data_IF_537593197480
#
_entry.id   IF_537593197480
#
_cell.length_a   1.000
_cell.length_b   1.000
_cell.length_c   1.000
_cell.angle_alpha   90.00
_cell.angle_beta   90.00
_cell.angle_gamma   90.00
#
_symmetry.space_group_name_H-M   'P 1'
#
loop_
_entity.id
_entity.type
_entity.pdbx_description
1 polymer ?
#
# COMPACT_ATOMS: atom_id res chain seq x y z
N UNK A 1 13.06 23.02 5.96
CA UNK A 1 12.97 21.36 5.97
C UNK A 1 13.26 21.45 4.20
N UNK A 2 14.16 20.99 3.95
CA UNK A 2 14.11 20.25 2.32
C UNK A 2 13.79 18.98 2.02
N UNK A 3 12.72 18.63 1.51
CA UNK A 3 11.86 16.87 1.24
C UNK A 3 12.81 16.64 -0.12
N UNK A 4 13.57 15.39 0.37
CA UNK A 4 13.97 14.82 -0.74
C UNK A 4 13.74 13.48 -1.05
N UNK A 5 14.25 12.71 -1.83
CA UNK A 5 14.21 11.51 -2.08
C UNK A 5 14.42 10.47 -1.51
N UNK A 6 14.02 9.48 -0.60
CA UNK A 6 14.62 8.59 0.11
C UNK A 6 15.52 7.82 -0.14
N UNK A 7 16.50 7.23 0.42
CA UNK A 7 17.85 7.20 0.29
C UNK A 7 18.03 5.61 0.11
N UNK A 8 18.35 4.55 -1.02
CA UNK A 8 18.58 3.40 -0.76
C UNK A 8 18.51 2.39 0.60
N UNK A 9 19.34 3.19 1.75
CA UNK A 9 19.87 2.17 2.77
C UNK A 9 18.26 2.52 3.43
N UNK A 10 17.31 3.31 3.87
CA UNK A 10 16.15 3.54 4.27
C UNK A 10 15.18 2.54 3.55
N UNK A 11 15.12 2.55 2.49
CA UNK A 11 14.25 1.24 1.31
C UNK A 11 14.80 0.31 2.04
N UNK A 12 15.90 -0.36 2.11
CA UNK A 12 16.05 -1.31 2.46
C UNK A 12 15.27 -2.00 3.63
N UNK A 13 15.61 -0.84 4.92
CA UNK A 13 15.45 -1.21 6.56
C UNK A 13 13.95 -1.09 6.57
N UNK A 14 12.89 -0.08 5.53
CA UNK A 14 11.61 -0.18 5.81
C UNK A 14 10.93 -1.77 4.65
N UNK A 15 11.52 -1.98 3.62
CA UNK A 15 11.29 -3.11 3.01
C UNK A 15 11.25 -4.52 3.80
N UNK A 16 12.74 -4.49 4.86
CA UNK A 16 13.00 -5.37 6.18
C UNK A 16 12.04 -5.72 6.65
N UNK A 17 11.69 -5.07 7.16
CA UNK A 17 10.71 -3.92 8.08
C UNK A 17 9.21 -5.18 7.75
N UNK A 18 8.82 -4.73 6.38
CA UNK A 18 7.82 -5.31 5.65
C UNK A 18 7.58 -7.06 5.61
N UNK A 19 8.61 -6.93 5.03
CA UNK A 19 9.40 -8.70 5.36
C UNK A 19 9.15 -9.42 6.34
N UNK A 20 10.15 -9.31 7.19
CA UNK A 20 10.60 -10.18 8.28
C UNK A 20 9.88 -10.06 9.65
N UNK A 21 9.04 -8.61 9.83
CA UNK A 21 7.86 -8.30 11.13
C UNK A 21 7.09 -9.07 11.37
N UNK A 22 6.18 -9.31 12.27
CA UNK A 22 5.01 -9.72 12.75
C UNK A 22 3.88 -8.56 12.85
N UNK A 23 2.55 -9.28 13.13
CA UNK A 23 1.75 -8.25 14.26
C UNK A 23 1.89 -8.58 15.39
N UNK A 24 1.55 -7.71 16.24
CA UNK A 24 1.33 -7.91 17.59
C UNK A 24 -0.26 -7.70 17.90
N UNK A 25 -0.68 -6.22 17.26
CA UNK A 25 -1.76 -6.30 17.39
C UNK A 25 -2.99 -6.20 16.30
N UNK A 26 -3.98 -6.83 16.35
CA UNK A 26 -5.29 -6.62 15.30
C UNK A 26 -5.32 -5.44 14.05
N UNK A 27 -5.58 -5.60 13.11
CA UNK A 27 -5.94 -4.15 12.21
C UNK A 27 -7.50 -4.99 11.62
N UNK A 28 -8.54 -4.15 12.51
CA UNK A 28 -9.79 -4.77 11.53
C UNK A 28 -10.18 -3.82 10.91
N UNK A 29 -10.64 -3.59 9.80
CA UNK A 29 -11.33 -2.83 8.68
C UNK A 29 -12.55 -3.09 7.76
N UNK A 30 -13.63 -2.19 8.49
CA UNK A 30 -14.82 -2.02 7.97
C UNK A 30 -15.54 -1.16 6.99
N UNK A 31 -16.20 -1.38 5.47
CA UNK A 31 -16.41 -0.87 4.42
C UNK A 31 -18.01 -0.89 4.32
N UNK A 32 -18.86 -0.21 4.99
CA UNK A 32 -20.06 -0.22 4.59
C UNK A 32 -20.18 -0.55 3.33
N UNK A 33 -19.90 0.79 2.25
CA UNK A 33 -20.37 1.07 1.21
C UNK A 33 -19.62 -0.14 -0.04
N UNK A 34 -18.79 -1.23 0.45
CA UNK A 34 -18.20 -2.43 -0.46
C UNK A 34 -19.34 -3.51 0.49
N UNK A 35 -19.64 -3.57 1.62
CA UNK A 35 -20.07 -4.64 2.46
C UNK A 35 -19.23 -5.36 2.96
N UNK A 36 -17.58 -4.77 3.10
CA UNK A 36 -16.43 -5.55 3.38
C UNK A 36 -16.26 -6.03 4.87
N UNK A 37 -15.71 -6.57 5.11
CA UNK A 37 -15.10 -7.13 6.90
C UNK A 37 -13.80 -6.84 6.85
N UNK A 38 -12.55 -6.55 7.02
CA UNK A 38 -11.16 -7.49 7.45
C UNK A 38 -10.80 -7.55 8.59
N UNK A 39 -10.34 -8.96 8.77
CA UNK A 39 -9.36 -8.67 10.03
C UNK A 39 -8.19 -9.26 9.39
N UNK A 40 -7.18 -8.80 10.67
CA UNK A 40 -5.77 -9.55 10.48
C UNK A 40 -4.85 -9.53 11.71
N UNK A 41 -4.25 -10.34 12.20
CA UNK A 41 -3.97 -10.83 13.38
C UNK A 41 -2.26 -11.48 13.64
N UNK A 42 -2.81 -11.90 12.01
CA UNK A 42 -1.25 -12.08 11.44
C UNK A 42 -0.86 -12.17 10.22
N UNK A 43 0.51 -12.19 9.84
CA UNK A 43 0.72 -12.37 8.60
C UNK A 43 1.53 -13.37 8.41
N UNK A 44 2.20 -14.13 6.98
CA UNK A 44 2.54 -15.87 7.47
C UNK A 44 3.90 -15.35 6.65
N UNK A 45 4.71 -16.57 7.18
CA UNK A 45 6.22 -16.13 6.36
C UNK A 45 6.48 -15.43 4.64
N UNK A 46 7.26 -14.83 4.89
CA UNK A 46 7.06 -14.26 3.45
C UNK A 46 8.31 -15.56 2.44
N UNK A 47 7.36 -15.33 1.14
CA UNK A 47 8.22 -16.56 0.76
C UNK A 47 7.89 -15.88 -0.87
N UNK A 48 8.75 -16.28 -1.73
CA UNK A 48 8.92 -16.02 -3.25
C UNK A 48 7.50 -15.67 -4.14
N UNK A 49 7.09 -14.97 -4.48
CA UNK A 49 5.38 -14.98 -4.98
C UNK A 49 5.33 -15.03 -6.42
N UNK A 50 6.00 -16.29 -6.91
CA UNK A 50 6.48 -16.95 -8.52
C UNK A 50 4.52 -17.59 -8.07
N UNK A 51 4.18 -18.41 -7.40
CA UNK A 51 3.00 -18.41 -8.08
C UNK A 51 1.63 -17.56 -8.20
N UNK A 52 2.12 -16.09 -8.17
CA UNK A 52 1.32 -14.83 -8.35
C UNK A 52 1.71 -14.88 -10.39
N UNK A 53 2.53 -15.50 -10.70
CA UNK A 53 2.92 -15.55 -12.10
C UNK A 53 3.89 -14.87 -12.29
N UNK A 54 4.28 -14.68 -13.52
CA UNK A 54 5.88 -14.27 -14.46
C UNK A 54 6.42 -13.10 -13.92
N UNK A 55 5.62 -12.12 -12.95
CA UNK A 55 6.14 -10.64 -13.38
C UNK A 55 6.37 -10.43 -11.64
N UNK A 56 5.79 -11.60 -10.65
CA UNK A 56 5.95 -11.62 -9.52
C UNK A 56 7.63 -12.21 -8.75
N UNK A 57 7.90 -13.09 -9.37
CA UNK A 57 8.82 -14.28 -9.08
C UNK A 57 10.26 -13.62 -8.50
N UNK A 58 10.55 -12.08 -8.40
CA UNK A 58 11.47 -11.42 -7.53
C UNK A 58 10.78 -10.95 -6.17
N UNK A 59 9.66 -10.81 -6.17
CA UNK A 59 8.82 -10.46 -5.04
C UNK A 59 8.61 -11.23 -4.25
N UNK A 60 8.52 -11.07 -2.43
CA UNK A 60 8.36 -12.14 -1.24
C UNK A 60 6.90 -11.44 -0.97
N UNK A 61 5.90 -12.48 -1.13
CA UNK A 61 4.37 -12.33 -1.25
C UNK A 61 4.19 -12.93 0.42
N UNK A 62 2.79 -12.41 1.26
CA UNK A 62 3.13 -12.83 2.73
C UNK A 62 1.34 -12.85 2.52
N UNK A 63 0.57 -14.11 2.98
CA UNK A 63 -0.72 -13.83 3.36
C UNK A 63 -1.00 -13.22 5.07
N UNK A 64 -2.35 -12.58 4.07
CA UNK A 64 -2.84 -11.84 6.19
C UNK A 64 -3.43 -13.29 6.55
N UNK A 65 -3.86 -13.30 7.77
CA UNK A 65 -4.46 -14.18 8.51
C UNK A 65 -5.22 -13.72 9.59
N UNK A 66 -6.58 -14.16 9.45
CA UNK A 66 -7.45 -13.50 10.95
C UNK A 66 -7.58 -14.57 11.38
N UNK A 67 -7.59 -15.50 12.87
CA UNK A 67 -8.42 -16.22 13.76
C UNK A 67 -7.80 -17.43 13.21
N UNK A 68 -6.47 -17.75 12.43
CA UNK A 68 -5.79 -18.59 11.89
C UNK A 68 -6.16 -19.11 10.50
N UNK A 69 -7.35 -18.20 9.75
CA UNK A 69 -7.70 -18.43 8.41
C UNK A 69 -6.68 -17.66 7.35
N UNK A 70 -6.47 -17.73 6.39
CA UNK A 70 -6.29 -16.80 5.80
C UNK A 70 -7.51 -16.46 4.74
N UNK A 71 -8.29 -17.00 4.64
CA UNK A 71 -9.63 -16.21 4.12
C UNK A 71 -9.82 -14.92 5.15
N UNK A 72 -8.94 -13.71 5.27
CA UNK A 72 -8.78 -12.79 6.10
C UNK A 72 -10.48 -11.28 5.88
N UNK A 73 -10.79 -11.37 4.58
CA UNK A 73 -11.80 -10.61 4.21
C UNK A 73 -12.63 -11.41 3.77
N UNK A 74 -13.92 -11.15 4.27
CA UNK A 74 -15.47 -10.80 3.46
C UNK A 74 -15.98 -9.67 2.87
N UNK A 75 -16.90 -10.18 1.91
CA UNK A 75 -17.61 -9.47 1.21
C UNK A 75 -18.79 -10.08 0.64
N UNK A 76 -19.72 -9.67 0.85
CA UNK A 76 -21.76 -9.91 0.76
C UNK A 76 -21.72 -11.53 1.19
N UNK A 77 -21.13 -11.82 2.36
CA UNK A 77 -21.14 -13.10 3.06
C UNK A 77 -20.17 -14.29 2.41
N UNK A 78 -19.33 -14.04 1.51
CA UNK A 78 -18.25 -14.50 0.50
C UNK A 78 -16.74 -14.10 1.40
N UNK A 79 -16.05 -14.99 1.73
CA UNK A 79 -14.74 -14.94 2.32
C UNK A 79 -13.69 -15.37 0.72
N UNK A 80 -12.75 -14.23 1.35
CA UNK A 80 -11.88 -14.13 0.28
C UNK A 80 -10.36 -13.76 1.11
N UNK A 81 -8.73 -13.83 0.58
CA UNK A 81 -7.75 -13.68 0.48
C UNK A 81 -7.09 -12.74 0.32
N UNK A 82 -6.91 -11.65 1.15
CA UNK A 82 -5.87 -10.22 1.06
C UNK A 82 -4.64 -10.68 1.42
N UNK A 83 -3.63 -10.26 0.46
CA UNK A 83 -2.20 -11.00 0.53
C UNK A 83 -1.16 -9.18 0.09
N UNK A 84 0.08 -9.34 0.39
CA UNK A 84 0.95 -8.56 -0.02
C UNK A 84 2.35 -9.23 -0.33
N UNK A 85 2.46 -8.67 -1.81
CA UNK A 85 3.74 -8.56 -2.18
C UNK A 85 4.91 -7.34 -2.14
N UNK A 86 6.00 -7.42 -1.54
CA UNK A 86 7.10 -6.76 -1.49
C UNK A 86 8.24 -7.11 -1.92
N UNK A 87 8.84 -6.09 -3.23
CA UNK A 87 10.16 -6.37 -3.83
C UNK A 87 10.14 -6.11 -5.14
N UNK A 88 10.32 -6.21 -6.44
CA UNK A 88 11.38 -5.72 -7.52
C UNK A 88 9.78 -6.38 -8.33
N UNK A 89 9.06 -5.25 -8.59
CA UNK A 89 7.78 -5.82 -9.75
C UNK A 89 8.59 -5.95 -11.10
N UNK A 90 9.75 -4.88 -11.89
CA UNK A 90 9.98 -5.24 -13.28
C UNK A 90 11.11 -5.94 -13.50
N UNK A 91 11.55 -6.68 -14.39
CA UNK A 91 13.00 -7.00 -14.50
C UNK A 91 14.02 -6.20 -15.20
N UNK A 92 13.96 -4.75 -14.48
CA UNK A 92 15.04 -3.63 -14.90
C UNK A 92 15.63 -3.78 -13.80
N UNK A 93 17.13 -3.77 -14.03
CA UNK A 93 18.04 -3.59 -13.38
C UNK A 93 18.24 -2.36 -12.57
N UNK A 94 17.37 -1.79 -11.76
CA UNK A 94 17.72 -0.96 -10.75
C UNK A 94 17.73 -1.26 -8.99
N UNK A 95 18.72 -1.56 -8.87
CA UNK A 95 19.51 -1.98 -7.46
C UNK A 95 18.32 -1.19 -6.61
N UNK A 96 17.65 -0.08 -6.53
CA UNK A 96 16.71 0.34 -5.87
C UNK A 96 15.21 -0.12 -5.79
N UNK A 97 14.40 -0.71 -7.31
CA UNK A 97 13.22 -0.55 -7.31
C UNK A 97 12.48 -1.33 -6.58
N UNK A 98 11.86 -0.87 -6.03
CA UNK A 98 11.02 -1.87 -4.79
C UNK A 98 9.37 -1.21 -4.31
N UNK A 99 8.61 -2.83 -5.04
CA UNK A 99 7.28 -1.95 -4.76
C UNK A 99 6.78 -2.85 -3.51
N UNK A 100 5.74 -2.33 -3.07
CA UNK A 100 4.58 -3.17 -2.39
C UNK A 100 3.31 -2.79 -2.63
N UNK A 101 2.76 -4.12 -2.83
CA UNK A 101 1.32 -4.70 -3.97
C UNK A 101 0.35 -5.05 -2.64
N UNK A 102 -0.73 -4.95 -2.62
CA UNK A 102 -1.93 -5.38 -2.33
C UNK A 102 -2.46 -5.97 -3.31
N UNK A 103 -3.10 -7.07 -2.68
CA UNK A 103 -3.83 -8.29 -4.00
C UNK A 103 -4.78 -9.05 -3.36
N UNK A 104 -6.02 -9.39 -3.81
CA UNK A 104 -6.75 -10.18 -3.49
C UNK A 104 -7.80 -11.17 -4.44
N UNK A 105 -7.89 -12.66 -3.54
CA UNK A 105 -8.71 -13.47 -4.97
C UNK A 105 -10.16 -12.59 -5.28
N UNK A 106 -10.38 -12.16 -4.62
CA UNK A 106 -11.75 -11.10 -4.99
C UNK A 106 -11.34 -10.50 -6.67
N UNK A 107 -12.25 -11.29 -7.57
CA UNK A 107 -11.98 -10.94 -9.04
C UNK A 107 -12.11 -9.44 -9.23
N UNK A 108 -13.24 -8.52 -8.34
CA UNK A 108 -12.89 -7.25 -8.92
C UNK A 108 -11.72 -6.49 -8.44
N UNK A 109 -11.30 -6.44 -7.18
CA UNK A 109 -9.88 -6.34 -6.71
C UNK A 109 -8.55 -6.79 -7.46
N UNK A 110 -8.60 -8.26 -8.03
CA UNK A 110 -7.50 -8.92 -8.40
C UNK A 110 -6.05 -8.80 -7.36
N UNK A 111 -4.83 -9.61 -8.26
CA UNK A 111 -4.07 -9.61 -7.07
C UNK A 111 -2.51 -8.16 -7.42
N UNK A 112 -3.89 -7.01 -7.88
CA UNK A 112 -2.07 -6.29 -7.32
C UNK A 112 -3.22 -4.97 -7.84
N UNK A 113 -4.54 -4.83 -7.01
CA UNK A 113 -5.51 -3.85 -7.12
C UNK A 113 -4.44 -2.08 -6.36
N UNK A 114 -3.63 -2.73 -5.29
CA UNK A 114 -3.21 -1.18 -5.31
C UNK A 114 -1.58 -1.56 -4.75
N UNK A 115 -1.14 -0.33 -5.22
CA UNK A 115 1.04 -0.74 -5.32
C UNK A 115 1.22 1.11 -4.92
N UNK A 116 2.15 0.81 -4.47
CA UNK A 116 3.66 1.80 -3.71
C UNK A 116 4.76 1.48 -4.31
N UNK A 117 5.59 2.38 -4.81
CA UNK A 117 7.22 2.52 -4.89
C UNK A 117 7.43 2.74 -4.03
N UNK A 118 8.36 2.50 -2.73
CA UNK A 118 9.21 2.44 -2.06
C UNK A 118 10.11 3.54 -2.71
N UNK A 119 10.95 3.92 -3.98
CA UNK A 119 11.90 4.21 -4.15
C UNK A 119 11.44 5.93 -4.38
N UNK A 120 9.68 6.08 -5.18
CA UNK A 120 9.44 7.10 -4.87
C UNK A 120 9.11 7.56 -4.00
N UNK A 121 9.56 6.92 -2.15
CA UNK A 121 8.91 8.19 -1.37
C UNK A 121 10.23 9.00 -0.98
N UNK A 122 9.50 9.83 0.21
CA UNK A 122 10.33 11.26 0.70
C UNK A 122 10.81 10.97 1.73
N UNK A 123 12.29 11.83 1.99
CA UNK A 123 12.63 11.90 3.59
C UNK A 123 12.84 13.35 3.79
N UNK A 124 12.81 13.92 4.78
CA UNK A 124 13.50 14.93 5.16
C UNK A 124 14.60 14.31 6.70
N UNK A 125 15.19 15.41 7.38
CA UNK A 125 16.13 14.92 8.37
C UNK A 125 15.94 14.02 9.22
N UNK A 126 14.37 14.09 9.85
CA UNK A 126 13.69 13.24 10.90
C UNK A 126 13.03 12.01 10.18
N UNK A 127 11.99 12.41 9.41
CA UNK A 127 11.56 11.41 8.68
C UNK A 127 11.74 11.01 7.24
N UNK A 128 10.97 9.70 7.14
CA UNK A 128 10.57 9.13 5.70
C UNK A 128 8.89 9.26 5.51
N UNK A 129 8.77 9.39 5.28
CA UNK A 129 7.34 9.55 4.26
C UNK A 129 7.14 8.65 2.93
N UNK A 130 6.28 7.51 3.40
CA UNK A 130 5.69 6.61 2.44
C UNK A 130 4.52 6.92 1.66
N UNK A 131 4.95 7.28 0.26
CA UNK A 131 3.80 8.69 -0.45
C UNK A 131 3.15 7.77 -1.88
N UNK A 132 2.39 8.71 -2.31
CA UNK A 132 1.60 8.38 -4.00
C UNK A 132 1.29 9.24 -4.34
N UNK A 133 2.08 9.25 -5.87
CA UNK A 133 1.53 10.26 -6.52
C UNK A 133 0.34 11.03 -6.63
N UNK A 134 -0.31 12.08 -6.42
CA UNK A 134 -1.64 12.38 -6.76
C UNK A 134 -1.76 12.74 -8.03
N UNK A 135 -0.37 13.53 -8.71
CA UNK A 135 -0.53 14.40 -9.58
C UNK A 135 -0.70 13.67 -11.13
N UNK A 136 -0.50 12.52 -10.90
CA UNK A 136 -0.37 11.63 -12.29
C UNK A 136 -1.68 11.02 -12.47
N UNK A 137 -1.91 11.34 -13.76
CA UNK A 137 -3.46 11.13 -14.14
C UNK A 137 -3.73 9.65 -14.70
N UNK A 138 -2.20 9.48 -15.19
CA UNK A 138 -2.17 8.13 -15.98
C UNK A 138 -0.83 6.98 -15.30
N UNK A 139 -1.06 5.60 -15.20
CA UNK A 139 0.48 4.68 -14.69
C UNK A 139 -0.69 3.74 -14.25
N UNK A 140 0.39 2.88 -13.29
CA UNK A 140 -0.08 1.49 -12.73
C UNK A 140 -1.00 1.45 -11.48
N UNK A 141 -1.47 0.48 -11.11
CA UNK A 141 -2.56 0.64 -9.80
C UNK A 141 -3.85 1.53 -9.41
N UNK A 142 -3.83 2.00 -7.86
CA UNK A 142 -5.03 2.27 -7.63
C UNK A 142 -5.28 3.50 -7.65
N UNK A 143 -4.42 4.29 -7.77
CA UNK A 143 -4.70 5.55 -8.91
C UNK A 143 -5.45 5.82 -10.27
N UNK A 144 -5.11 4.61 -11.45
CA UNK A 144 -5.79 4.70 -12.14
C UNK A 144 -7.06 3.80 -12.07
N UNK A 145 -6.85 2.70 -11.07
CA UNK A 145 -8.44 2.27 -11.07
C UNK A 145 -9.45 3.52 -10.02
N UNK A 146 -8.66 4.58 -9.81
CA UNK A 146 -9.36 5.63 -9.19
C UNK A 146 -10.40 6.69 -10.24
N UNK A 147 -9.32 6.10 -11.63
CA UNK A 147 -10.21 6.62 -12.39
C UNK A 147 -11.16 6.14 -13.63
N UNK A 148 -11.04 4.76 -13.03
CA UNK A 148 -12.03 3.60 -13.92
C UNK A 148 -13.74 4.29 -14.15
N UNK A 149 -14.08 4.31 -15.63
CA UNK A 149 -15.12 4.69 -15.90
C UNK A 149 -15.59 6.12 -16.19
N UNK A 150 -14.28 6.97 -15.99
CA UNK A 150 -14.32 8.71 -16.22
C UNK A 150 -13.62 8.51 -17.51
N UNK A 151 -13.33 8.12 -18.69
CA UNK A 151 -12.65 8.10 -19.80
C UNK A 151 -11.57 9.29 -19.67
N UNK A 152 -11.78 10.15 -20.58
CA UNK A 152 -10.68 11.45 -20.78
C UNK A 152 -11.12 12.37 -19.89
N UNK A 153 -12.35 12.81 -18.98
CA UNK A 153 -12.32 13.79 -18.22
C UNK A 153 -11.41 13.86 -17.29
N UNK A 154 -11.02 15.26 -17.42
CA UNK A 154 -9.84 15.49 -16.46
C UNK A 154 -9.85 15.90 -14.65
N UNK A 155 -11.32 16.99 -15.06
CA UNK A 155 -12.24 17.25 -14.02
C UNK A 155 -12.47 16.39 -12.95
N UNK A 156 -13.22 15.68 -13.59
CA UNK A 156 -14.03 14.31 -12.46
C UNK A 156 -12.81 13.54 -11.87
N UNK A 157 -11.69 12.95 -12.64
CA UNK A 157 -10.35 12.55 -12.64
C UNK A 157 -9.40 13.62 -11.16
N UNK A 158 -9.70 14.42 -11.83
CA UNK A 158 -9.13 15.21 -10.47
C UNK A 158 -10.50 15.90 -8.80
N UNK A 159 -11.30 15.26 -9.31
CA UNK A 159 -12.36 15.49 -7.72
C UNK A 159 -12.37 14.29 -7.31
N UNK A 160 -12.07 12.83 -7.68
CA UNK A 160 -12.20 11.78 -6.89
C UNK A 160 -10.52 11.98 -6.36
N UNK A 161 -10.09 12.47 -6.81
CA UNK A 161 -8.57 12.47 -5.99
C UNK A 161 -8.80 13.78 -5.12
N UNK A 162 -9.37 14.84 -4.97
CA UNK A 162 -10.01 15.85 -3.64
C UNK A 162 -10.91 14.94 -3.04
N UNK A 163 -11.77 14.02 -3.26
CA UNK A 163 -12.01 13.13 -2.34
C UNK A 163 -11.78 12.29 -1.45
N UNK A 164 -10.12 11.30 -2.40
CA UNK A 164 -9.90 10.80 -1.85
C UNK A 164 -9.03 11.27 -0.59
N UNK A 165 -8.49 12.48 -0.74
CA UNK A 165 -7.79 12.74 0.27
C UNK A 165 -8.93 13.12 1.44
N UNK A 166 -9.65 14.21 1.00
CA UNK A 166 -10.85 14.80 1.86
C UNK A 166 -11.34 13.39 2.88
N UNK A 167 -11.67 11.89 2.53
CA UNK A 167 -12.20 10.92 2.93
C UNK A 167 -10.71 10.50 3.70
N UNK A 168 -9.71 10.06 3.27
CA UNK A 168 -8.56 9.65 4.21
C UNK A 168 -8.28 10.60 5.75
N UNK A 169 -8.14 12.16 4.93
CA UNK A 169 -7.89 12.42 6.45
C UNK A 169 -6.48 12.46 6.57
N UNK A 170 -5.32 11.85 5.55
CA UNK A 170 -4.56 11.84 5.36
C UNK A 170 -3.33 13.11 4.86
N UNK A 171 -2.19 13.35 5.48
CA UNK A 171 -1.40 14.28 4.72
C UNK A 171 -1.19 14.54 3.43
N UNK A 172 -1.25 15.74 3.26
CA UNK A 172 -0.44 15.59 1.48
C UNK A 172 1.16 16.30 1.44
N UNK A 173 1.96 15.99 0.56
CA UNK A 173 3.33 16.96 1.10
C UNK A 173 3.68 17.30 -1.08
N UNK A 174 3.87 18.40 -0.78
CA UNK A 174 4.52 19.15 -2.12
C UNK A 174 5.78 18.47 -2.43
N UNK A 175 5.98 17.93 -3.60
CA UNK A 175 7.41 17.76 -4.11
C UNK A 175 7.76 17.78 -5.63
N UNK A 176 9.00 18.08 -5.97
CA UNK A 176 9.00 18.40 -7.28
C UNK A 176 7.55 18.50 -8.49
N UNK A 177 7.15 19.70 -7.96
CA UNK A 177 5.75 20.52 -8.69
C UNK A 177 4.42 19.47 -8.43
N UNK A 178 4.44 18.26 -7.70
CA UNK A 178 3.83 17.03 -7.62
C UNK A 178 3.24 17.27 -6.35
N UNK A 179 1.83 17.20 -6.21
CA UNK A 179 1.19 17.24 -4.72
C UNK A 179 1.18 15.15 -4.74
N UNK A 180 1.72 14.89 -3.43
CA UNK A 180 1.82 13.58 -2.98
C UNK A 180 1.49 13.39 -1.55
N UNK A 181 0.20 12.22 -1.57
CA UNK A 181 -0.38 11.75 -0.54
C UNK A 181 0.26 10.48 0.54
N UNK A 182 0.43 11.48 1.99
CA UNK A 182 1.38 10.88 2.75
C UNK A 182 0.69 9.47 3.25
N UNK A 183 0.86 8.27 2.66
CA UNK A 183 0.23 6.58 3.36
C UNK A 183 0.43 6.73 5.06
N UNK A 184 1.92 6.70 5.10
CA UNK A 184 2.67 6.71 6.18
C UNK A 184 3.83 7.45 6.31
N UNK A 185 4.01 7.98 7.65
CA UNK A 185 5.26 8.85 8.20
C UNK A 185 6.32 8.05 9.14
N UNK A 186 7.04 7.35 8.72
CA UNK A 186 8.46 7.04 9.93
C UNK A 186 9.27 7.68 10.60
N UNK A 187 9.25 7.74 11.86
CA UNK A 187 10.84 8.27 12.12
C UNK A 187 12.01 7.81 11.92
N UNK A 188 13.05 8.77 11.49
CA UNK A 188 14.12 7.56 10.93
C UNK A 188 14.87 7.16 12.18
N UNK A 189 15.07 7.44 13.27
CA UNK A 189 15.41 6.69 14.75
C UNK A 189 14.79 5.48 15.07
N UNK A 190 12.97 5.38 14.69
CA UNK A 190 12.80 4.37 15.06
C UNK A 190 13.06 2.79 13.95
N UNK A 191 13.73 3.26 12.74
CA UNK A 191 14.39 2.03 11.72
C UNK A 191 15.42 2.17 12.45
N UNK A 192 16.08 1.95 13.45
CA UNK A 192 17.34 1.70 14.18
C UNK A 192 16.62 0.56 15.51
N UNK A 193 15.62 0.84 16.12
CA UNK A 193 14.94 0.19 17.16
C UNK A 193 13.95 -0.64 16.60
N UNK A 194 14.34 -2.44 17.13
CA UNK A 194 13.53 -3.12 16.90
C UNK A 194 12.20 -3.30 17.67
N UNK A 195 12.19 -2.48 18.16
CA UNK A 195 10.85 -2.70 19.46
C UNK A 195 9.93 -1.61 18.58
N UNK A 196 10.33 -0.65 17.70
CA UNK A 196 9.12 -0.10 17.18
C UNK A 196 8.96 -0.35 15.88
N UNK A 197 9.67 -1.96 15.24
CA UNK A 197 9.20 -2.41 14.07
C UNK A 197 7.82 -3.17 13.38
N UNK A 198 7.09 -3.45 14.79
CA UNK A 198 6.05 -3.77 14.77
C UNK A 198 4.85 -2.44 14.66
N UNK A 199 4.97 -1.69 15.08
CA UNK A 199 4.12 0.09 15.06
C UNK A 199 4.61 0.46 13.71
N UNK A 200 5.66 0.02 12.70
CA UNK A 200 5.58 0.94 11.89
C UNK A 200 4.75 0.10 10.98
N UNK A 201 4.99 -1.57 10.88
CA UNK A 201 4.42 -2.49 9.86
C UNK A 201 2.70 -1.93 9.94
N UNK A 202 2.13 -2.25 11.28
CA UNK A 202 0.82 -1.84 11.85
C UNK A 202 0.42 -0.87 11.17
N UNK A 203 1.09 0.61 11.44
CA UNK A 203 0.87 1.63 11.01
C UNK A 203 0.64 2.27 9.27
N UNK A 204 1.74 1.76 8.76
CA UNK A 204 1.99 1.23 7.28
C UNK A 204 0.39 0.44 6.66
N UNK A 205 0.41 -1.04 7.51
CA UNK A 205 -1.07 -1.99 6.58
C UNK A 205 -2.03 -1.00 6.99
N UNK A 206 -2.07 -0.50 8.13
CA UNK A 206 -3.66 -0.39 8.30
C UNK A 206 -4.03 1.33 6.87
N UNK A 207 -2.53 2.03 7.24
CA UNK A 207 -3.07 3.63 6.43
C UNK A 207 -2.81 2.74 4.65
N UNK A 208 -1.99 1.95 4.39
CA UNK A 208 -1.82 1.15 3.25
C UNK A 208 -3.64 0.64 2.71
N UNK A 209 -3.74 -0.19 3.61
CA UNK A 209 -5.21 -0.94 3.16
C UNK A 209 -6.41 0.13 3.10
N UNK A 210 -6.38 1.01 4.37
CA UNK A 210 -7.24 2.28 4.57
C UNK A 210 -7.41 3.15 3.01
N UNK A 211 -6.19 3.42 2.58
CA UNK A 211 -6.32 4.09 0.86
C UNK A 211 -6.39 3.31 -0.04
N UNK A 212 -6.44 1.84 -0.24
CA UNK A 212 -6.27 1.25 -0.91
C UNK A 212 -7.77 0.78 -1.13
N UNK A 213 -8.37 0.70 -0.14
CA UNK A 213 -9.94 0.11 0.02
C UNK A 213 -11.05 1.68 0.14
N UNK A 214 -10.40 2.64 0.13
CA UNK A 214 -11.17 3.99 -0.19
C UNK A 214 -11.15 4.39 -1.46
N UNK A 215 -9.92 4.05 -2.55
CA UNK A 215 -10.22 4.39 -3.61
C UNK A 215 -11.40 3.03 -4.84
N UNK A 216 -11.69 1.74 -3.94
CA UNK A 216 -12.80 1.29 -4.69
C UNK A 216 -14.01 1.81 -3.83
N UNK A 217 -14.06 2.00 -2.87
CA UNK A 217 -15.54 3.37 -2.27
C UNK A 217 -15.90 4.35 -3.08
N UNK A 218 -14.64 5.00 -3.74
CA UNK A 218 -15.13 6.16 -4.72
C UNK A 218 -15.57 5.43 -5.96
N UNK A 219 -14.79 4.41 -6.87
CA UNK A 219 -15.29 4.00 -7.53
C UNK A 219 -16.64 3.29 -7.94
N UNK A 220 -17.09 2.80 -6.62
CA UNK A 220 -18.34 1.92 -6.53
C UNK A 220 -19.52 3.22 -6.30
N UNK A 221 -19.58 4.04 -6.26
CA UNK A 221 -20.24 5.00 -6.41
C UNK A 221 -20.83 5.43 -7.85
#
# INVERSE_FOLDING_TARGET
>A
MSLGLINNENVQKVKKILIEENLKDNIIIEKDKLELQLGIDELTMAMEASYLGSCYFRMFGRSFKYNNDVENMKIKDKAYRMFMCVGPWKKQNKECESYVVLGANYKQFGNGFSELDLSDCLEDDEYIYIVKNLSKLAGASAITRLNKGIKSDRDKKYERRRMLVSQLNFETLDYDKSEWLCIAKINKSELENKKKYNEILRNFLNNFIEYSLKVEEIISQ
#
